data_IF_084429218317
#
_entry.id   IF_084429218317
#
_cell.length_a   1.000
_cell.length_b   1.000
_cell.length_c   1.000
_cell.angle_alpha   90.00
_cell.angle_beta   90.00
_cell.angle_gamma   90.00
#
_symmetry.space_group_name_H-M   'P 1'
#
loop_
_entity.id
_entity.type
_entity.pdbx_description
1 polymer ?
#
# COMPACT_ATOMS: atom_id res chain seq x y z
N UNK A 1 -1.37 28.74 -43.70
CA UNK A 1 -0.84 27.07 -43.22
C UNK A 1 -0.86 26.99 -42.10
N UNK A 2 -1.10 28.04 -41.40
CA UNK A 2 -1.42 27.84 -39.70
C UNK A 2 -2.63 27.33 -39.12
N UNK A 3 -3.47 28.15 -39.33
CA UNK A 3 -5.03 27.56 -39.27
C UNK A 3 -5.42 26.20 -38.86
N UNK A 4 -4.68 25.18 -40.22
CA UNK A 4 -5.29 23.81 -40.57
C UNK A 4 -4.58 23.19 -38.99
N UNK A 5 -3.43 23.42 -38.84
CA UNK A 5 -2.88 22.90 -37.83
C UNK A 5 -3.25 22.88 -36.43
N UNK A 6 -3.44 23.79 -36.08
CA UNK A 6 -4.11 24.10 -34.30
C UNK A 6 -5.30 23.39 -34.39
N UNK A 7 -6.24 23.75 -35.26
CA UNK A 7 -7.33 22.63 -35.57
C UNK A 7 -7.23 21.58 -35.14
N UNK A 8 -5.96 20.29 -35.92
CA UNK A 8 -6.14 19.28 -35.78
C UNK A 8 -4.98 18.86 -34.71
N UNK A 9 -4.42 19.49 -33.62
CA UNK A 9 -3.15 19.45 -33.54
C UNK A 9 -3.76 19.02 -31.43
N UNK A 10 -4.62 20.32 -31.36
CA UNK A 10 -5.41 20.19 -30.11
C UNK A 10 -6.25 18.68 -29.48
N UNK A 11 -6.88 18.10 -30.99
CA UNK A 11 -7.93 17.18 -30.73
C UNK A 11 -6.67 15.75 -30.35
N UNK A 12 -5.40 16.03 -31.52
CA UNK A 12 -4.48 14.81 -31.55
C UNK A 12 -4.08 14.94 -29.91
N UNK A 13 -3.66 15.97 -29.13
CA UNK A 13 -2.85 15.91 -28.01
C UNK A 13 -4.39 15.17 -27.07
N UNK A 14 -5.26 15.60 -26.93
CA UNK A 14 -6.54 15.12 -26.28
C UNK A 14 -6.44 13.47 -26.79
N UNK A 15 -6.56 13.16 -27.11
CA UNK A 15 -6.36 11.41 -27.91
C UNK A 15 -5.11 10.73 -26.86
N UNK A 16 -4.32 11.32 -27.17
CA UNK A 16 -2.68 11.12 -26.92
C UNK A 16 -2.92 11.11 -25.22
N UNK A 17 -3.27 12.20 -24.67
CA UNK A 17 -3.28 12.42 -23.13
C UNK A 17 -4.16 11.05 -22.83
N UNK A 18 -5.29 10.96 -23.32
CA UNK A 18 -6.48 9.63 -22.37
C UNK A 18 -5.89 8.68 -23.16
N UNK A 19 -5.22 8.27 -24.08
CA UNK A 19 -4.27 7.40 -24.27
C UNK A 19 -3.07 6.59 -23.18
N UNK A 20 -2.87 7.65 -22.70
CA UNK A 20 -1.66 7.85 -21.74
C UNK A 20 -2.24 7.43 -20.22
N UNK A 21 -3.65 8.39 -19.76
CA UNK A 21 -4.40 7.63 -18.62
C UNK A 21 -4.65 6.34 -19.20
N UNK A 22 -5.37 5.67 -19.66
CA UNK A 22 -5.88 4.19 -20.27
C UNK A 22 -4.69 3.69 -20.08
N UNK A 23 -3.77 3.80 -20.23
CA UNK A 23 -2.70 2.91 -20.31
C UNK A 23 -1.86 2.74 -18.62
N UNK A 24 -1.91 4.07 -18.28
CA UNK A 24 -1.67 4.26 -16.90
C UNK A 24 -2.46 3.52 -15.59
N UNK A 25 -3.76 3.61 -15.94
CA UNK A 25 -4.60 3.07 -15.38
C UNK A 25 -4.91 1.54 -15.51
N UNK A 26 -4.52 0.89 -16.68
CA UNK A 26 -4.48 -0.45 -16.55
C UNK A 26 -3.34 -1.15 -16.42
N UNK A 27 -2.49 -0.44 -16.15
CA UNK A 27 -0.94 -0.97 -15.51
C UNK A 27 -1.17 -0.75 -13.92
N UNK A 28 -1.94 0.14 -13.14
CA UNK A 28 -2.34 0.29 -12.00
C UNK A 28 -3.22 -0.98 -11.51
N UNK A 29 -4.30 -1.53 -12.53
CA UNK A 29 -4.91 -2.59 -11.99
C UNK A 29 -4.38 -3.78 -12.23
N UNK A 30 -3.51 -3.79 -13.47
CA UNK A 30 -2.34 -5.13 -13.36
C UNK A 30 -2.04 -5.37 -11.93
N UNK A 31 -1.13 -4.34 -11.42
CA UNK A 31 -0.35 -4.29 -10.40
C UNK A 31 -1.31 -4.55 -9.37
N UNK A 32 -2.05 -4.07 -8.99
CA UNK A 32 -3.14 -4.59 -7.96
C UNK A 32 -3.57 -6.14 -8.27
N UNK A 33 -4.15 -6.44 -9.10
CA UNK A 33 -4.43 -7.83 -9.94
C UNK A 33 -3.39 -9.13 -9.17
N UNK A 34 -1.99 -8.57 -9.21
CA UNK A 34 -1.12 -8.94 -9.15
C UNK A 34 -0.81 -9.24 -7.48
N UNK A 35 -1.06 -8.74 -6.77
CA UNK A 35 -0.50 -8.28 -5.51
C UNK A 35 -1.90 -9.38 -4.59
N UNK A 36 -3.23 -8.66 -5.29
CA UNK A 36 -4.53 -9.69 -4.66
C UNK A 36 -3.81 -11.59 -4.29
N UNK A 37 -3.57 -11.57 -6.12
CA UNK A 37 -3.10 -12.68 -6.58
C UNK A 37 -2.06 -13.59 -5.54
N UNK A 38 -1.32 -12.93 -5.68
CA UNK A 38 0.39 -12.99 -4.36
C UNK A 38 -0.29 -13.06 -3.24
N UNK A 39 -0.96 -11.98 -2.84
CA UNK A 39 -1.81 -12.66 -1.20
C UNK A 39 -2.68 -14.32 -1.16
N UNK A 40 -3.64 -14.15 -2.51
CA UNK A 40 -4.25 -15.51 -2.09
C UNK A 40 -3.34 -16.53 -2.32
N UNK A 41 -2.37 -16.62 -3.06
CA UNK A 41 -1.64 -17.71 -3.26
C UNK A 41 -0.92 -17.90 -1.86
N UNK A 42 -0.21 -17.10 -1.46
CA UNK A 42 0.46 -17.53 0.00
C UNK A 42 -0.22 -17.91 0.71
N UNK A 43 -1.73 -18.03 0.87
CA UNK A 43 -2.56 -18.57 1.76
C UNK A 43 -3.19 -20.08 1.32
N UNK A 44 -3.32 -20.35 -0.18
CA UNK A 44 -4.08 -21.11 -0.62
C UNK A 44 -2.73 -22.17 -0.67
N UNK A 45 -1.06 -22.12 0.24
CA UNK A 45 -0.09 -23.31 0.01
C UNK A 45 -0.60 -24.02 1.69
N UNK A 46 -1.77 -23.89 2.24
CA UNK A 46 -1.42 -24.37 3.52
C UNK A 46 -3.44 -24.51 3.83
N UNK A 47 -3.95 -25.18 3.07
CA UNK A 47 -5.16 -25.44 3.60
C UNK A 47 -6.22 -24.15 3.78
N UNK A 48 -7.48 -24.25 3.56
CA UNK A 48 -8.50 -23.21 3.86
C UNK A 48 -8.17 -22.76 5.25
N UNK A 49 -7.98 -21.58 5.47
CA UNK A 49 -7.97 -20.86 6.58
C UNK A 49 -9.45 -20.92 7.56
N UNK A 50 -8.87 -21.62 9.01
CA UNK A 50 -9.87 -21.98 9.97
C UNK A 50 -10.66 -20.44 9.88
N UNK A 51 -12.20 -20.10 10.12
CA UNK A 51 -12.99 -19.42 10.11
C UNK A 51 -12.24 -18.40 11.23
N UNK A 52 -11.42 -17.64 10.89
CA UNK A 52 -11.31 -16.75 12.40
C UNK A 52 -12.43 -16.13 12.96
N UNK A 53 -12.35 -16.37 14.31
CA UNK A 53 -13.05 -15.78 15.54
C UNK A 53 -13.22 -14.37 15.48
N UNK A 54 -14.02 -13.55 15.53
CA UNK A 54 -14.23 -12.66 15.57
C UNK A 54 -13.39 -11.88 17.03
N UNK A 55 -13.73 -12.89 17.98
CA UNK A 55 -13.68 -11.99 19.15
C UNK A 55 -11.76 -11.87 19.77
N UNK A 56 -11.02 -13.22 18.26
CA UNK A 56 -9.44 -13.11 18.54
C UNK A 56 -9.42 -11.85 17.40
N UNK A 57 -10.19 -11.56 16.65
CA UNK A 57 -9.97 -10.08 15.66
C UNK A 57 -9.78 -9.05 16.42
N UNK A 58 -11.14 -8.94 17.62
CA UNK A 58 -11.16 -7.56 18.13
C UNK A 58 -9.81 -7.40 19.40
N UNK A 59 -9.89 -8.57 20.19
CA UNK A 59 -8.40 -8.78 20.85
C UNK A 59 -7.11 -8.55 20.08
N UNK A 60 -6.82 -8.83 18.90
CA UNK A 60 -4.90 -8.22 18.30
C UNK A 60 -5.22 -7.19 18.33
N UNK A 61 -6.85 -6.30 17.75
CA UNK A 61 -6.67 -5.13 17.02
C UNK A 61 -6.46 -4.31 18.54
N UNK A 62 -7.00 -4.11 19.57
CA UNK A 62 -6.98 -3.95 20.77
C UNK A 62 -5.51 -3.53 21.50
N UNK A 63 -4.98 -4.65 21.18
CA UNK A 63 -3.52 -4.96 21.72
C UNK A 63 -2.58 -4.19 20.59
N UNK A 64 -2.77 -4.30 19.20
CA UNK A 64 -1.65 -3.84 18.08
C UNK A 64 -2.21 -2.78 16.90
N UNK A 65 -3.22 -2.20 17.40
CA UNK A 65 -4.34 -1.62 16.17
C UNK A 65 -3.34 0.12 16.63
N UNK A 66 -3.15 0.89 17.62
CA UNK A 66 -2.78 1.79 17.40
C UNK A 66 -1.32 2.05 16.92
N UNK A 67 -0.61 1.10 17.51
CA UNK A 67 0.82 1.03 16.84
C UNK A 67 0.70 1.19 15.24
N UNK A 68 0.25 -0.08 14.99
CA UNK A 68 0.09 -0.47 13.75
C UNK A 68 -0.55 1.15 13.16
N UNK A 69 -1.61 1.23 13.14
CA UNK A 69 -2.12 2.96 12.67
C UNK A 69 -1.29 4.31 12.74
N UNK A 70 -0.68 4.41 13.68
CA UNK A 70 0.21 5.35 14.41
C UNK A 70 1.79 5.42 12.89
N UNK A 71 2.07 4.11 12.74
CA UNK A 71 2.89 3.35 11.56
C UNK A 71 2.70 3.53 10.55
N UNK A 72 1.43 3.25 9.85
CA UNK A 72 0.84 3.63 8.97
C UNK A 72 0.31 5.10 8.23
N UNK A 73 0.01 5.71 9.35
CA UNK A 73 0.16 7.58 9.12
C UNK A 73 1.08 7.91 9.01
N UNK A 74 2.52 7.43 9.93
CA UNK A 74 3.90 8.24 9.44
C UNK A 74 4.26 7.76 8.08
N UNK A 75 3.92 6.66 7.49
CA UNK A 75 4.34 6.23 5.58
C UNK A 75 3.41 7.30 4.93
N UNK A 76 2.25 7.36 5.74
CA UNK A 76 1.20 8.41 4.66
C UNK A 76 1.59 9.95 4.58
N UNK A 77 2.20 10.03 6.47
CA UNK A 77 2.62 11.82 6.44
C UNK A 77 4.10 11.86 5.21
N UNK A 78 5.01 10.95 5.29
CA UNK A 78 5.99 10.76 4.02
C UNK A 78 5.38 10.94 2.43
N UNK A 79 4.62 10.40 2.18
CA UNK A 79 3.96 10.95 0.83
C UNK A 79 3.72 12.35 0.80
N UNK A 80 3.02 12.40 1.51
CA UNK A 80 2.21 13.99 1.71
C UNK A 80 3.49 15.46 1.00
N UNK A 81 4.51 14.80 2.60
CA UNK A 81 5.57 15.58 2.45
C UNK A 81 6.57 15.72 1.27
N UNK A 82 6.90 14.95 0.90
CA UNK A 82 7.34 14.14 -0.50
C UNK A 82 7.37 15.15 -1.78
N UNK A 83 5.64 15.52 -1.74
CA UNK A 83 5.36 16.15 -3.17
C UNK A 83 5.04 17.43 -2.82
N UNK A 84 5.65 18.29 -1.54
CA UNK A 84 6.15 19.09 -1.01
C UNK A 84 7.45 19.71 -1.25
N UNK A 85 8.61 19.01 -1.76
CA UNK A 85 9.89 19.10 -1.49
C UNK A 85 10.63 19.13 -0.42
N UNK A 86 10.33 18.58 0.73
CA UNK A 86 10.48 18.65 2.35
C UNK A 86 10.89 16.98 2.48
N UNK A 87 11.81 16.67 1.58
CA UNK A 87 11.90 15.16 1.65
C UNK A 87 12.74 14.47 2.34
N UNK A 88 13.95 14.91 2.89
CA UNK A 88 14.72 14.45 3.82
C UNK A 88 14.26 14.48 5.32
N UNK A 89 13.37 15.55 5.76
CA UNK A 89 13.45 15.89 7.33
C UNK A 89 11.80 14.67 7.32
N UNK A 90 10.97 14.47 6.19
CA UNK A 90 10.12 13.57 6.33
C UNK A 90 10.91 12.25 6.43
N UNK A 91 11.68 11.71 5.87
CA UNK A 91 12.38 10.77 6.00
C UNK A 91 13.10 10.14 7.29
N UNK A 92 13.48 11.11 7.83
CA UNK A 92 14.08 10.56 8.88
C UNK A 92 13.11 11.16 10.12
N UNK A 93 11.92 11.04 9.57
CA UNK A 93 10.70 11.35 10.57
C UNK A 93 10.16 9.71 10.73
N UNK A 94 10.15 9.41 9.54
CA UNK A 94 9.91 8.02 8.91
C UNK A 94 10.50 6.55 9.50
N UNK A 95 12.34 7.17 9.61
CA UNK A 95 12.97 6.10 9.67
C UNK A 95 12.77 5.56 11.54
N UNK A 96 12.61 6.84 12.20
CA UNK A 96 12.24 7.08 13.32
C UNK A 96 11.03 6.19 13.98
N UNK A 97 9.85 6.23 13.02
CA UNK A 97 8.40 5.57 13.54
C UNK A 97 8.95 4.24 12.90
N UNK A 98 9.09 3.90 11.86
CA UNK A 98 9.73 2.42 11.94
C UNK A 98 10.55 1.62 12.78
N UNK A 99 11.23 2.27 13.83
CA UNK A 99 12.63 1.74 14.62
C UNK A 99 11.38 1.50 15.56
N UNK A 100 10.74 2.74 16.08
CA UNK A 100 10.20 2.86 17.57
C UNK A 100 9.17 1.50 17.41
N UNK A 101 8.91 1.48 16.00
CA UNK A 101 7.85 0.07 16.04
C UNK A 101 7.80 -0.82 15.67
N UNK A 102 8.96 -1.35 15.58
CA UNK A 102 9.43 -2.22 14.61
C UNK A 102 9.64 -3.79 15.02
N UNK A 103 9.79 -3.50 17.03
CA UNK A 103 9.44 -4.69 17.79
C UNK A 103 8.25 -5.72 17.95
N UNK A 104 7.31 -4.33 18.28
CA UNK A 104 5.85 -4.25 18.20
C UNK A 104 5.18 -5.24 17.25
N UNK A 105 5.52 -4.52 15.88
CA UNK A 105 5.17 -4.77 14.96
C UNK A 105 5.53 -6.48 14.38
N UNK A 106 6.35 -7.29 14.69
CA UNK A 106 7.18 -8.05 14.27
C UNK A 106 5.71 -9.18 15.12
N UNK A 107 5.80 -9.00 16.46
CA UNK A 107 5.07 -9.31 17.35
C UNK A 107 3.72 -9.56 16.81
N UNK A 108 3.08 -8.14 16.15
CA UNK A 108 2.05 -8.19 15.36
C UNK A 108 1.74 -9.11 14.54
N UNK A 109 2.20 -9.20 13.86
CA UNK A 109 2.60 -9.94 12.35
C UNK A 109 2.23 -11.36 12.91
N UNK A 110 3.29 -11.87 13.81
CA UNK A 110 3.59 -13.16 14.44
C UNK A 110 2.45 -14.04 15.16
N UNK A 111 1.37 -12.93 15.84
CA UNK A 111 0.29 -12.93 16.64
C UNK A 111 -1.18 -12.77 15.67
N UNK A 112 -1.07 -12.64 14.29
CA UNK A 112 -1.98 -12.04 13.67
C UNK A 112 -3.17 -13.44 13.44
N UNK A 113 -4.70 -13.10 14.11
CA UNK A 113 -5.04 -14.47 13.88
C UNK A 113 -5.67 -15.07 12.79
N UNK A 114 -6.03 -14.19 11.66
CA UNK A 114 -6.01 -14.61 10.44
C UNK A 114 -4.68 -14.54 9.84
N UNK A 115 -4.42 -16.12 9.14
CA UNK A 115 -2.93 -15.98 8.06
C UNK A 115 -2.64 -15.44 6.81
N UNK A 116 -4.09 -14.76 6.82
CA UNK A 116 -3.93 -13.79 5.41
C UNK A 116 -4.18 -13.04 5.83
N UNK A 117 -4.44 -12.17 6.68
CA UNK A 117 -3.83 -10.94 7.07
C UNK A 117 -3.04 -10.55 7.44
N UNK A 118 -2.09 -11.81 8.42
CA UNK A 118 -0.72 -11.94 8.79
C UNK A 118 -0.06 -11.77 7.73
N UNK A 119 -0.09 -12.88 6.77
CA UNK A 119 0.87 -12.60 5.40
C UNK A 119 0.68 -10.78 4.68
N UNK A 120 -0.37 -10.52 4.17
CA UNK A 120 -0.79 -9.03 4.08
C UNK A 120 0.54 -8.10 4.93
N UNK A 121 -0.25 -7.95 6.02
CA UNK A 121 0.44 -7.46 7.22
C UNK A 121 2.16 -7.54 6.92
N UNK A 122 2.88 -8.61 6.94
CA UNK A 122 4.06 -9.42 6.79
C UNK A 122 4.97 -8.65 4.92
N UNK A 123 3.81 -8.29 4.13
CA UNK A 123 4.11 -8.37 3.10
C UNK A 123 4.34 -6.83 3.10
N UNK A 124 3.26 -5.65 3.44
CA UNK A 124 3.11 -4.70 3.92
C UNK A 124 4.48 -3.95 4.56
N UNK A 125 4.51 -4.23 5.54
CA UNK A 125 6.13 -4.25 6.56
C UNK A 125 7.37 -4.65 5.59
N UNK A 126 7.16 -5.47 4.74
CA UNK A 126 8.65 -5.91 4.16
C UNK A 126 8.85 -4.73 2.76
N UNK A 127 7.94 -3.93 2.25
CA UNK A 127 7.73 -3.12 1.18
C UNK A 127 8.22 -1.90 2.02
N UNK A 128 7.49 -1.25 2.99
CA UNK A 128 7.85 -0.45 3.77
C UNK A 128 9.27 -0.05 4.15
N UNK A 129 9.65 -1.66 5.11
CA UNK A 129 11.07 -1.50 5.02
C UNK A 129 12.44 -1.32 3.78
N UNK A 130 12.14 -2.25 2.86
CA UNK A 130 12.51 -1.89 1.18
C UNK A 130 12.39 -0.83 0.97
N UNK A 131 12.04 0.09 1.10
CA UNK A 131 11.56 1.44 0.63
C UNK A 131 12.46 2.58 1.65
N UNK A 132 12.77 2.27 3.06
CA UNK A 132 13.26 3.17 3.77
C UNK A 132 15.12 2.50 3.40
N UNK A 133 15.56 1.19 3.28
CA UNK A 133 16.88 0.58 2.87
C UNK A 133 17.31 1.37 1.46
N UNK A 134 15.79 1.61 0.25
CA UNK A 134 16.59 2.01 -0.75
C UNK A 134 16.90 3.56 -0.43
N UNK A 135 15.51 4.10 0.17
CA UNK A 135 16.11 5.72 0.66
C UNK A 135 17.50 6.22 1.33
N UNK A 136 18.08 5.01 1.92
CA UNK A 136 19.27 5.53 3.25
C UNK A 136 20.30 4.98 1.65
N UNK A 137 20.03 4.72 0.92
CA UNK A 137 20.82 4.10 -0.27
C UNK A 137 20.50 5.20 -1.62
N UNK A 138 20.00 6.23 -1.14
CA UNK A 138 19.59 7.53 -2.44
C UNK A 138 19.13 6.99 -3.53
N UNK A 139 18.48 5.20 -3.70
CA UNK A 139 17.98 5.10 -4.76
C UNK A 139 16.56 5.42 -4.91
N UNK A 140 16.03 6.41 -5.26
CA UNK A 140 14.68 7.02 -5.20
C UNK A 140 14.00 6.02 -5.99
N UNK A 141 14.44 5.67 -7.38
CA UNK A 141 13.50 4.86 -8.12
C UNK A 141 13.41 2.99 -7.89
N UNK A 142 14.18 2.75 -6.89
CA UNK A 142 13.97 1.66 -6.26
C UNK A 142 12.89 1.99 -4.84
N UNK A 143 13.20 3.42 -4.59
CA UNK A 143 12.22 3.10 -3.21
C UNK A 143 10.63 3.57 -3.73
N UNK A 144 10.73 4.25 -4.79
CA UNK A 144 9.42 4.58 -5.16
C UNK A 144 8.59 3.14 -5.69
N UNK A 145 9.51 2.23 -6.15
CA UNK A 145 9.03 0.91 -6.83
C UNK A 145 8.41 0.29 -5.31
N UNK A 146 9.28 0.27 -4.50
CA UNK A 146 8.65 -0.58 -3.15
C UNK A 146 7.79 0.02 -2.21
N UNK A 147 7.66 1.62 -2.63
CA UNK A 147 6.69 2.48 -1.83
C UNK A 147 4.89 2.02 -2.29
N UNK A 148 5.58 2.16 -3.78
CA UNK A 148 4.03 1.85 -4.45
C UNK A 148 3.49 0.24 -4.05
N UNK A 149 4.51 -0.97 -4.17
CA UNK A 149 4.29 -2.36 -3.29
C UNK A 149 3.24 -1.95 -2.20
N UNK A 150 3.94 -1.07 -0.95
CA UNK A 150 3.76 -0.80 -0.05
C UNK A 150 2.00 -0.26 0.28
N UNK A 151 1.64 0.94 -0.75
CA UNK A 151 0.68 1.28 -1.02
C UNK A 151 -0.65 0.09 -1.27
N UNK A 152 0.17 -0.65 -2.47
CA UNK A 152 -1.34 -1.83 -3.03
C UNK A 152 -1.22 -2.49 -1.01
N UNK A 153 -0.73 -3.09 -0.67
CA UNK A 153 -0.81 -3.95 0.41
C UNK A 153 -1.45 -3.13 1.60
N UNK A 154 -1.18 -1.75 1.23
CA UNK A 154 -1.57 -1.06 2.39
C UNK A 154 -3.49 -0.67 2.34
N UNK A 155 -3.48 -0.65 1.08
CA UNK A 155 -5.30 -0.80 0.63
C UNK A 155 -5.81 -2.20 0.96
N UNK A 156 -5.26 -3.02 0.51
CA UNK A 156 -5.83 -4.58 0.67
C UNK A 156 -6.20 -4.39 1.95
N UNK A 157 -5.24 -4.02 3.02
CA UNK A 157 -5.44 -3.93 4.46
C UNK A 157 -6.72 -3.27 4.96
N UNK A 158 -7.05 -1.94 4.11
CA UNK A 158 -7.97 -0.90 4.92
C UNK A 158 -8.89 -1.78 4.09
N UNK A 159 -8.92 -2.39 3.21
CA UNK A 159 -10.60 -2.61 2.21
C UNK A 159 -11.35 -4.21 3.49
N UNK A 160 -10.37 -4.77 3.76
CA UNK A 160 -10.47 -6.05 4.62
C UNK A 160 -10.89 -5.24 6.41
N UNK A 161 -10.39 -4.36 6.37
CA UNK A 161 -10.66 -3.61 7.89
C UNK A 161 -12.15 -3.48 8.64
N UNK A 162 -12.79 -2.87 7.02
CA UNK A 162 -14.37 -2.29 7.50
C UNK A 162 -15.07 -3.25 6.97
N UNK A 163 -15.34 -4.29 7.84
CA UNK A 163 -16.82 -4.94 7.46
C UNK A 163 -18.16 -4.10 8.22
N UNK A 164 -18.07 -3.07 6.80
CA UNK A 164 -19.14 -2.26 7.86
C UNK A 164 -20.71 -1.63 6.86
N UNK A 165 -20.33 -1.67 5.13
CA UNK A 165 -21.06 -0.63 4.63
C UNK A 165 -21.66 -1.20 3.68
N UNK A 166 -21.73 -2.82 3.11
CA UNK A 166 -22.11 -2.96 1.60
C UNK A 166 -23.36 -3.90 1.45
N UNK A 167 -23.88 -3.98 3.12
CA UNK A 167 -25.28 -4.61 3.25
C UNK A 167 -26.31 -3.83 3.43
N UNK A 168 -26.47 -3.22 2.29
CA UNK A 168 -27.63 -2.28 1.63
C UNK A 168 -27.68 -1.43 0.28
N UNK A 169 -27.68 -2.44 -0.79
CA UNK A 169 -28.70 -1.83 -1.44
C UNK A 169 -28.93 -3.03 -2.21
N UNK A 170 -30.10 -3.72 -2.53
CA UNK A 170 -31.03 -4.81 -3.04
C UNK A 170 -32.54 -4.41 -3.17
#
# INVERSE_FOLDING_TARGET
MSTVYVRYLLPALVVAACAVLALVARRRRGHRRAVEEHSSRIVDATHPPAPTDPASEVAWRQLHGAVLDDWIAAHEDLLDRASADDFSDAQAALDRSDEAAAEHLDIAVAAHPNPRRRAELSALRAAARSTLVALTQGDYERARRHHLVYCDYRNLWQEYAAPGDHAGDS
#
